data_IF_196674662808
#
_entry.id   IF_196674662808
#
_cell.length_a   1.000
_cell.length_b   1.000
_cell.length_c   1.000
_cell.angle_alpha   90.00
_cell.angle_beta   90.00
_cell.angle_gamma   90.00
#
_symmetry.space_group_name_H-M   'P 1'
#
loop_
_entity.id
_entity.type
_entity.pdbx_description
1 polymer ?
#
# COMPACT_ATOMS: atom_id res chain seq x y z
N UNK A 1 -1.51 0.79 33.03
CA UNK A 1 -1.61 -0.54 33.40
C UNK A 1 -0.58 -1.21 33.02
N UNK A 2 0.29 -1.26 32.31
CA UNK A 2 1.61 -1.93 32.08
C UNK A 2 2.44 -1.17 33.13
N UNK A 3 3.07 -0.08 32.83
CA UNK A 3 3.43 0.70 33.73
C UNK A 3 3.45 0.57 35.36
N UNK A 4 2.16 0.39 35.73
CA UNK A 4 1.52 0.16 37.07
C UNK A 4 2.09 -0.85 38.18
N UNK A 5 2.66 -2.12 36.95
CA UNK A 5 2.99 -3.43 37.35
C UNK A 5 4.85 -3.96 37.40
N UNK A 6 5.02 -2.17 37.22
CA UNK A 6 6.82 -2.81 37.44
C UNK A 6 7.58 -3.09 36.26
N UNK A 7 6.81 -2.75 34.85
CA UNK A 7 7.68 -3.24 33.81
C UNK A 7 8.52 -1.84 33.00
N UNK A 8 9.61 -1.45 32.60
CA UNK A 8 10.67 -0.72 32.08
C UNK A 8 9.67 -0.48 31.43
N UNK A 9 9.75 1.08 30.59
CA UNK A 9 9.11 1.76 29.86
C UNK A 9 9.37 0.83 28.55
N UNK A 10 10.79 0.24 27.77
CA UNK A 10 10.75 -0.67 26.83
C UNK A 10 10.18 -1.77 26.49
N UNK A 11 9.91 -2.30 27.96
CA UNK A 11 8.87 -3.84 28.05
C UNK A 11 7.61 -3.01 27.45
N UNK A 12 7.02 -2.25 28.17
CA UNK A 12 5.83 -1.62 27.79
C UNK A 12 5.71 -1.46 26.39
N UNK A 13 6.44 -0.84 25.96
CA UNK A 13 6.64 -0.34 24.29
C UNK A 13 6.31 -1.45 23.74
N UNK A 14 7.24 -2.43 23.61
CA UNK A 14 7.30 -3.76 22.85
C UNK A 14 5.94 -4.61 23.10
N UNK A 15 6.06 -4.95 23.92
CA UNK A 15 4.87 -5.76 24.50
C UNK A 15 3.17 -5.61 24.67
N UNK A 16 3.25 -3.96 24.74
CA UNK A 16 1.69 -3.91 24.71
C UNK A 16 1.79 -2.94 23.42
N UNK A 17 2.63 -1.35 23.63
CA UNK A 17 1.89 -0.54 22.28
C UNK A 17 2.46 -1.07 21.09
N UNK A 18 3.72 -1.64 20.92
CA UNK A 18 4.15 -2.23 19.49
C UNK A 18 3.05 -3.26 18.86
N UNK A 19 2.25 -4.16 19.48
CA UNK A 19 1.69 -5.18 19.11
C UNK A 19 0.42 -4.41 18.49
N UNK A 20 0.03 -3.40 19.42
CA UNK A 20 -1.21 -2.80 19.40
C UNK A 20 -1.26 -1.58 18.09
N UNK A 21 0.04 -1.13 17.91
CA UNK A 21 0.06 0.10 16.87
C UNK A 21 0.65 -1.45 15.58
N UNK A 22 1.14 -2.60 15.66
CA UNK A 22 0.77 -3.29 14.43
C UNK A 22 -0.29 -3.40 13.35
N UNK A 23 -1.46 -3.40 14.10
CA UNK A 23 -2.40 -3.20 13.66
C UNK A 23 -3.00 -1.87 13.02
N UNK A 24 -2.77 -1.15 13.44
CA UNK A 24 -2.56 0.66 13.52
C UNK A 24 -1.81 0.35 11.77
N UNK A 25 -0.37 -0.08 11.96
CA UNK A 25 0.33 0.08 10.63
C UNK A 25 -0.04 -0.42 9.76
N UNK A 26 -0.83 -1.95 9.81
CA UNK A 26 -1.48 -2.48 8.31
C UNK A 26 -2.46 -1.46 7.90
N UNK A 27 -3.36 -0.90 8.56
CA UNK A 27 -4.33 -0.07 8.30
C UNK A 27 -4.05 0.99 7.97
N UNK A 28 -2.76 1.71 7.96
CA UNK A 28 -2.41 2.85 7.62
C UNK A 28 -1.40 2.49 6.47
N UNK A 29 -0.89 1.63 6.09
CA UNK A 29 0.26 0.80 5.31
C UNK A 29 -0.84 0.56 4.17
N UNK A 30 -2.54 0.16 3.97
CA UNK A 30 -2.82 -0.31 3.04
C UNK A 30 -3.78 0.81 2.38
N UNK A 31 -4.04 1.89 3.45
CA UNK A 31 -4.76 3.23 3.13
C UNK A 31 -3.53 4.14 2.10
N UNK A 32 -2.20 4.30 2.90
CA UNK A 32 -1.16 4.95 2.06
C UNK A 32 -0.77 4.63 0.42
N UNK A 33 -1.04 2.91 0.68
CA UNK A 33 -0.65 1.94 -0.88
C UNK A 33 -1.71 2.60 -1.46
N UNK A 34 -3.21 2.37 -1.08
CA UNK A 34 -4.19 2.93 -2.11
C UNK A 34 -3.68 4.64 -2.28
N UNK A 35 -3.64 5.53 -2.00
CA UNK A 35 -3.92 6.44 -1.97
C UNK A 35 -2.26 6.84 -3.02
N UNK A 36 -0.93 6.23 -3.10
CA UNK A 36 0.03 6.39 -3.87
C UNK A 36 -0.04 5.50 -5.17
N UNK A 37 -1.18 4.74 -5.52
CA UNK A 37 -1.63 4.07 -6.41
C UNK A 37 -2.27 5.17 -7.33
N UNK A 38 -3.58 6.30 -6.82
CA UNK A 38 -4.58 7.16 -7.40
C UNK A 38 -2.80 8.43 -7.48
N UNK A 39 -2.16 8.83 -6.96
CA UNK A 39 -1.33 9.65 -7.33
C UNK A 39 -0.45 9.17 -8.64
N UNK A 40 -1.25 9.31 -9.60
CA UNK A 40 -0.47 9.32 -11.25
C UNK A 40 -0.15 10.45 -11.48
N UNK A 41 -0.56 11.38 -11.09
CA UNK A 41 0.13 12.98 -11.69
C UNK A 41 1.64 12.76 -11.01
N UNK A 42 2.30 12.63 -10.36
CA UNK A 42 3.42 12.86 -9.87
C UNK A 42 4.80 12.52 -10.52
N UNK A 43 3.98 11.29 -11.49
CA UNK A 43 5.27 9.95 -11.98
C UNK A 43 4.88 10.97 -13.23
N UNK A 44 3.93 11.61 -14.01
CA UNK A 44 3.52 12.02 -15.47
C UNK A 44 3.93 13.17 -14.98
N UNK A 45 4.55 14.10 -13.95
CA UNK A 45 5.57 15.87 -13.66
C UNK A 45 6.81 14.92 -13.84
N UNK A 46 6.83 14.25 -13.22
CA UNK A 46 8.89 13.75 -12.68
C UNK A 46 9.60 12.50 -13.99
N UNK A 47 8.58 11.77 -14.43
CA UNK A 47 9.37 10.71 -15.29
C UNK A 47 9.64 11.19 -16.56
N UNK A 48 8.31 12.05 -17.21
CA UNK A 48 8.64 12.72 -18.67
C UNK A 48 8.54 11.46 -19.20
N UNK A 49 8.74 11.84 -20.13
CA UNK A 49 8.63 10.62 -22.16
C UNK A 49 9.68 9.07 -21.61
N UNK A 50 11.00 9.29 -20.35
CA UNK A 50 11.97 8.00 -20.19
C UNK A 50 11.38 6.96 -19.33
N UNK A 51 10.56 7.28 -18.03
CA UNK A 51 9.96 6.35 -17.08
C UNK A 51 8.34 6.19 -17.28
N UNK A 52 8.27 5.13 -17.85
CA UNK A 52 6.94 4.32 -18.40
C UNK A 52 6.70 3.80 -17.19
N UNK A 53 5.92 4.53 -16.23
CA UNK A 53 5.04 4.08 -14.77
C UNK A 53 4.02 3.38 -15.65
N UNK A 54 3.53 1.86 -14.86
CA UNK A 54 2.34 1.56 -15.25
C UNK A 54 1.48 2.74 -15.29
N UNK A 55 0.90 3.57 -14.17
CA UNK A 55 -0.25 4.32 -14.15
C UNK A 55 0.42 5.05 -15.46
N UNK A 56 0.89 5.82 -15.49
CA UNK A 56 1.31 6.84 -16.84
C UNK A 56 0.59 6.13 -18.87
N UNK A 57 1.17 4.82 -18.67
CA UNK A 57 0.89 3.84 -19.68
C UNK A 57 -0.05 3.70 -19.92
N UNK A 58 -0.89 3.09 -18.52
CA UNK A 58 -2.60 3.21 -18.19
C UNK A 58 -3.25 4.41 -19.21
N UNK A 59 -3.11 5.33 -18.37
CA UNK A 59 -3.51 7.07 -18.97
C UNK A 59 -3.45 7.38 -20.84
N UNK A 60 -2.09 6.82 -21.27
CA UNK A 60 -1.39 6.92 -22.60
C UNK A 60 -2.41 6.08 -23.26
N UNK A 61 -2.41 4.71 -23.04
CA UNK A 61 -3.19 3.92 -23.69
C UNK A 61 -4.95 4.27 -23.69
N UNK A 62 -5.46 4.45 -22.74
CA UNK A 62 -6.45 5.00 -22.42
C UNK A 62 -7.01 6.05 -22.97
N UNK A 63 -6.40 7.08 -22.85
CA UNK A 63 -6.87 8.46 -23.24
C UNK A 63 -6.09 9.20 -24.55
N UNK A 64 -4.84 8.52 -25.09
CA UNK A 64 -4.14 9.18 -26.41
C UNK A 64 -4.57 7.93 -27.68
N UNK A 65 -4.26 6.80 -27.23
CA UNK A 65 -3.76 5.90 -28.59
C UNK A 65 -5.09 5.03 -28.16
N UNK A 66 -6.56 5.38 -27.06
CA UNK A 66 -7.61 4.53 -27.10
C UNK A 66 -8.07 2.86 -27.38
N UNK A 67 -6.98 2.64 -27.19
CA UNK A 67 -6.89 1.19 -26.91
C UNK A 67 -7.32 0.30 -25.67
N UNK A 68 -8.20 0.10 -25.58
CA UNK A 68 -9.49 0.56 -24.32
C UNK A 68 -9.12 -0.98 -23.91
N UNK A 69 -8.61 -2.18 -24.31
CA UNK A 69 -8.24 -3.85 -23.99
C UNK A 69 -6.64 -3.74 -23.82
N UNK A 70 -6.21 -2.83 -23.89
CA UNK A 70 -4.65 -2.52 -23.53
C UNK A 70 -4.69 -2.16 -22.23
N UNK A 71 -5.88 -1.05 -21.98
CA UNK A 71 -6.01 -0.39 -20.55
C UNK A 71 -6.54 -0.82 -19.49
N UNK A 72 -7.64 -1.67 -20.08
CA UNK A 72 -8.37 -3.31 -19.31
C UNK A 72 -7.06 -3.81 -18.46
N UNK A 73 -6.21 -4.51 -19.56
CA UNK A 73 -5.00 -5.22 -19.55
C UNK A 73 -4.03 -4.82 -18.24
N UNK A 74 -4.17 -3.62 -18.29
CA UNK A 74 -3.28 -2.49 -17.03
C UNK A 74 -4.09 -2.75 -16.29
N UNK A 75 -5.01 -2.28 -16.28
CA UNK A 75 -5.78 -2.18 -15.21
C UNK A 75 -5.99 -3.15 -13.75
N UNK A 76 -6.31 -4.01 -14.72
CA UNK A 76 -6.50 -5.45 -13.93
C UNK A 76 -5.16 -5.85 -12.80
N UNK A 77 -4.19 -5.78 -14.11
CA UNK A 77 -2.67 -6.22 -13.49
C UNK A 77 -2.65 -5.31 -12.25
N UNK A 78 -2.57 -3.76 -12.28
CA UNK A 78 -2.48 -2.70 -10.96
C UNK A 78 -3.54 -3.30 -10.11
N UNK A 79 -5.22 -3.52 -10.01
CA UNK A 79 -5.73 -4.06 -9.33
C UNK A 79 -5.29 -5.49 -8.77
N UNK A 80 -4.90 -6.59 -9.12
CA UNK A 80 -3.85 -7.49 -9.02
C UNK A 80 -3.18 -7.45 -7.61
N UNK A 81 -1.83 -6.66 -8.09
CA UNK A 81 -0.74 -6.28 -7.50
C UNK A 81 -1.08 -5.52 -5.59
N UNK A 82 -2.68 -4.27 -5.87
CA UNK A 82 -2.89 -4.12 -5.08
C UNK A 82 -3.82 -5.06 -4.26
N UNK A 83 -4.48 -5.75 -4.08
CA UNK A 83 -5.43 -6.94 -3.65
C UNK A 83 -3.82 -8.01 -3.12
N UNK A 84 -2.69 -8.18 -3.73
CA UNK A 84 -1.96 -9.06 -3.13
C UNK A 84 -0.85 -8.36 -2.40
N UNK A 85 -1.02 -7.08 -2.29
CA UNK A 85 -0.22 -6.54 -1.43
C UNK A 85 -1.09 -6.38 0.06
N UNK A 86 -2.19 -6.03 0.15
CA UNK A 86 -3.51 -5.55 0.66
C UNK A 86 -3.57 -7.02 1.79
N UNK A 87 -3.43 -7.74 0.37
CA UNK A 87 -3.64 -9.28 1.76
C UNK A 87 -2.24 -9.95 2.16
N UNK A 88 -1.38 -9.62 1.63
CA UNK A 88 -0.36 -9.72 2.66
C UNK A 88 0.23 -8.69 3.67
N UNK A 89 -0.67 -7.82 3.61
CA UNK A 89 -0.04 -6.49 4.81
C UNK A 89 -1.62 -7.13 6.15
N UNK A 90 -2.30 -7.75 5.52
CA UNK A 90 -3.60 -8.52 6.26
C UNK A 90 -3.08 -9.93 6.94
N UNK A 91 -2.44 -10.96 6.19
CA UNK A 91 -2.07 -12.08 6.76
C UNK A 91 -0.71 -11.95 7.64
N UNK A 92 -0.20 -11.10 6.96
CA UNK A 92 1.41 -10.87 8.40
C UNK A 92 0.22 -10.22 9.66
N UNK A 93 -0.32 -9.42 10.11
CA UNK A 93 -1.52 -8.64 10.89
C UNK A 93 -2.21 -10.53 12.14
N UNK A 94 -2.59 -11.19 11.16
CA UNK A 94 -3.31 -12.57 11.12
C UNK A 94 -1.97 -12.76 12.30
N UNK A 95 -1.15 -13.22 11.49
CA UNK A 95 -0.09 -14.49 11.76
C UNK A 95 0.70 -13.64 13.42
N UNK A 96 0.96 -12.53 13.44
CA UNK A 96 1.09 -11.91 14.87
C UNK A 96 0.19 -11.70 15.85
N UNK A 97 -0.74 -12.75 15.58
CA UNK A 97 -2.18 -13.03 16.68
C UNK A 97 -2.89 -14.00 17.01
N UNK A 98 -1.30 -15.14 16.76
CA UNK A 98 -0.72 -16.24 17.42
C UNK A 98 -0.24 -16.04 18.35
#
# INVERSE_FOLDING_TARGET
>A
AARSLGASGFQTFVRVTFPLSVEGLITGGTLVFTGSITAYVTPAILGGSRVLMLSTLLYQKAAVVLDWDMATTIAVMMFLTTLLINTGFRLIGKVGRR
#
